data_IF_673085720849
#
_entry.id   IF_673085720849
#
_cell.length_a   1.000
_cell.length_b   1.000
_cell.length_c   1.000
_cell.angle_alpha   90.00
_cell.angle_beta   90.00
_cell.angle_gamma   90.00
#
_symmetry.space_group_name_H-M   'P 1'
#
loop_
_entity.id
_entity.type
_entity.pdbx_description
1 polymer ?
#
# COMPACT_ATOMS: atom_id res chain seq x y z
N UNK A 1 -20.36 -16.32 -11.91
CA UNK A 1 -20.49 -14.75 -11.72
C UNK A 1 -21.71 -14.35 -11.66
N UNK A 2 -22.40 -15.23 -11.62
CA UNK A 2 -24.17 -14.63 -11.50
C UNK A 2 -24.70 -15.09 -10.32
N UNK A 3 -24.53 -15.37 -8.98
CA UNK A 3 -25.09 -15.77 -7.59
C UNK A 3 -24.22 -14.82 -6.24
N UNK A 4 -23.38 -14.09 -6.05
CA UNK A 4 -22.94 -13.10 -5.36
C UNK A 4 -23.63 -11.79 -5.39
N UNK A 5 -24.21 -11.41 -6.38
CA UNK A 5 -24.86 -10.41 -6.83
C UNK A 5 -26.04 -9.87 -5.60
N UNK A 6 -26.40 -10.81 -4.99
CA UNK A 6 -28.33 -10.59 -4.15
C UNK A 6 -28.25 -10.12 -3.31
N UNK A 7 -26.89 -10.77 -2.04
CA UNK A 7 -27.03 -10.41 -0.29
C UNK A 7 -26.38 -8.89 -0.13
N UNK A 8 -26.07 -8.07 -0.88
CA UNK A 8 -26.20 -7.03 -1.02
C UNK A 8 -27.28 -5.79 -0.58
N UNK A 9 -28.44 -6.14 -0.96
CA UNK A 9 -30.04 -5.82 -1.31
C UNK A 9 -30.24 -5.51 0.30
N UNK A 10 -29.98 -6.16 1.03
CA UNK A 10 -30.84 -6.19 2.62
C UNK A 10 -30.63 -5.91 3.65
N UNK A 11 -29.66 -5.26 3.74
CA UNK A 11 -29.01 -4.77 5.06
C UNK A 11 -29.41 -3.39 5.35
N UNK A 12 -30.40 -2.57 4.93
CA UNK A 12 -31.00 -1.10 4.97
C UNK A 12 -32.03 -1.09 5.98
N UNK A 13 -31.77 -1.25 7.24
CA UNK A 13 -32.61 -0.04 8.55
C UNK A 13 -30.67 -0.08 9.52
N UNK A 14 -30.48 1.41 10.07
CA UNK A 14 -29.63 1.38 11.15
C UNK A 14 -28.26 1.43 11.15
N UNK A 15 -27.38 2.22 10.07
CA UNK A 15 -26.29 2.86 10.49
C UNK A 15 -26.28 3.65 9.38
N UNK A 16 -25.96 4.93 9.20
CA UNK A 16 -26.09 6.01 7.97
C UNK A 16 -24.22 5.97 8.14
N UNK A 17 -23.50 5.60 7.83
CA UNK A 17 -22.82 5.38 6.61
C UNK A 17 -22.30 3.94 6.43
N UNK A 18 -22.14 3.08 4.95
CA UNK A 18 -22.46 1.76 4.77
C UNK A 18 -22.05 1.88 3.03
N UNK A 19 -21.72 2.86 2.54
CA UNK A 19 -21.59 1.94 1.12
C UNK A 19 -20.44 2.80 -0.09
N UNK A 20 -18.77 2.02 -0.03
CA UNK A 20 -17.77 2.80 -0.52
C UNK A 20 -18.10 3.29 -1.67
N UNK A 21 -19.19 2.92 -2.42
CA UNK A 21 -19.60 3.22 -3.90
C UNK A 21 -20.10 4.86 -4.00
N UNK A 22 -19.95 5.91 -2.75
CA UNK A 22 -20.35 7.20 -2.08
C UNK A 22 -19.70 7.84 -2.44
N UNK A 23 -17.93 7.38 -1.91
CA UNK A 23 -16.88 7.95 -2.05
C UNK A 23 -15.97 8.28 -3.45
N UNK A 24 -16.92 8.04 -4.35
CA UNK A 24 -16.21 8.20 -5.81
C UNK A 24 -16.95 8.96 -6.48
N UNK A 25 -17.09 10.08 -7.21
CA UNK A 25 -17.62 11.06 -7.83
C UNK A 25 -16.62 12.57 -7.91
N UNK A 26 -15.80 12.59 -8.52
CA UNK A 26 -14.87 13.34 -8.45
C UNK A 26 -13.49 13.07 -8.66
N UNK A 27 -13.22 12.78 -9.85
CA UNK A 27 -11.65 12.45 -10.64
C UNK A 27 -10.92 13.74 -10.76
N UNK A 28 -9.83 13.46 -10.17
CA UNK A 28 -8.70 14.26 -10.05
C UNK A 28 -7.49 13.20 -9.93
N UNK A 29 -7.43 11.81 -10.56
CA UNK A 29 -6.53 10.62 -10.32
C UNK A 29 -6.43 9.90 -11.57
N UNK A 30 -6.46 10.40 -12.89
CA UNK A 30 -6.37 9.88 -14.10
C UNK A 30 -4.48 10.58 -13.80
N UNK A 31 -4.61 11.35 -13.19
CA UNK A 31 -3.05 11.84 -13.01
C UNK A 31 -2.38 11.14 -11.80
N UNK A 32 -2.25 10.68 -11.14
CA UNK A 32 -1.68 9.46 -10.20
C UNK A 32 -1.85 8.05 -10.87
N UNK A 33 -2.47 7.88 -11.32
CA UNK A 33 -2.14 6.09 -12.34
C UNK A 33 -1.01 6.37 -13.63
N UNK A 34 -1.40 7.60 -14.00
CA UNK A 34 -0.47 8.24 -14.92
C UNK A 34 1.21 8.10 -14.36
N UNK A 35 1.42 8.69 -13.27
CA UNK A 35 2.28 9.17 -12.34
C UNK A 35 2.93 8.04 -11.77
N UNK A 36 2.22 7.15 -11.91
CA UNK A 36 2.26 5.52 -10.66
C UNK A 36 3.24 5.12 -11.69
N UNK A 37 3.48 5.19 -12.59
CA UNK A 37 4.45 4.59 -14.15
C UNK A 37 5.89 4.92 -14.47
N UNK A 38 6.06 6.08 -13.61
CA UNK A 38 7.24 7.07 -13.53
C UNK A 38 7.69 7.07 -12.30
N UNK A 39 9.16 6.14 -12.47
CA UNK A 39 9.65 6.25 -10.76
C UNK A 39 10.43 7.56 -10.35
N UNK A 40 10.03 7.53 -9.22
CA UNK A 40 10.05 9.03 -8.23
C UNK A 40 9.23 10.02 -8.69
N UNK A 41 8.13 9.56 -9.26
CA UNK A 41 6.97 11.05 -8.66
C UNK A 41 6.43 11.28 -7.63
N UNK A 42 6.64 12.05 -6.85
CA UNK A 42 5.92 12.76 -5.85
C UNK A 42 4.40 13.62 -6.11
N UNK A 43 3.17 13.16 -5.38
CA UNK A 43 2.43 13.93 -5.61
C UNK A 43 2.45 15.75 -4.52
N UNK A 44 2.55 16.24 -5.32
CA UNK A 44 2.71 17.74 -4.93
C UNK A 44 1.14 18.01 -4.18
N UNK A 45 0.46 17.76 -3.03
CA UNK A 45 -0.44 18.18 -2.41
C UNK A 45 0.04 19.54 -1.70
N UNK A 46 -0.71 20.68 -2.31
CA UNK A 46 0.00 21.69 -1.76
C UNK A 46 -1.38 21.75 -0.57
N UNK A 47 -0.82 22.01 1.06
CA UNK A 47 -1.57 22.45 1.92
C UNK A 47 -0.23 23.23 2.83
N UNK A 48 -0.55 23.95 3.07
CA UNK A 48 1.10 24.99 4.01
C UNK A 48 0.20 24.79 5.41
N UNK A 49 -0.57 23.55 6.02
CA UNK A 49 -0.69 23.49 7.51
C UNK A 49 0.33 22.54 8.47
N UNK A 50 -0.18 22.56 9.42
CA UNK A 50 0.16 21.39 10.42
C UNK A 50 -0.40 20.23 9.51
N UNK A 51 -1.37 20.08 8.83
CA UNK A 51 -1.85 18.91 8.53
C UNK A 51 -1.04 18.03 7.14
N UNK A 52 -0.51 19.34 6.50
CA UNK A 52 0.61 19.00 5.47
C UNK A 52 1.42 18.34 6.23
N UNK A 53 2.01 18.08 7.02
CA UNK A 53 3.17 16.88 7.50
C UNK A 53 2.29 15.28 7.35
N UNK A 54 1.32 15.23 7.69
CA UNK A 54 0.50 14.15 7.67
C UNK A 54 0.51 13.21 6.45
N UNK A 55 -0.08 13.94 5.18
CA UNK A 55 0.14 14.05 4.13
C UNK A 55 1.35 13.43 3.23
N UNK A 56 2.19 14.22 4.06
CA UNK A 56 3.71 14.00 3.22
C UNK A 56 4.40 13.11 3.97
N UNK A 57 4.41 12.79 4.95
CA UNK A 57 4.15 11.58 5.84
C UNK A 57 3.73 10.17 4.97
N UNK A 58 2.67 10.45 4.52
CA UNK A 58 1.95 8.79 4.19
C UNK A 58 2.42 8.67 2.41
N UNK A 59 2.55 10.37 1.92
CA UNK A 59 2.78 10.08 0.68
C UNK A 59 4.49 9.74 0.49
N UNK A 60 5.08 9.99 1.73
CA UNK A 60 6.88 9.61 1.61
C UNK A 60 6.85 8.14 1.99
N UNK A 61 5.92 7.42 2.88
CA UNK A 61 5.84 6.27 3.25
C UNK A 61 5.64 5.45 1.83
N UNK A 62 4.97 5.86 1.21
CA UNK A 62 3.92 5.07 0.00
C UNK A 62 5.05 4.74 -1.34
N UNK A 63 6.05 5.81 -1.28
CA UNK A 63 7.43 6.04 -2.19
C UNK A 63 8.23 5.10 -1.33
N UNK A 64 8.52 4.96 -0.39
CA UNK A 64 9.47 4.27 0.62
C UNK A 64 8.82 2.52 0.41
N UNK A 65 7.87 2.66 0.45
CA UNK A 65 7.32 0.93 0.34
C UNK A 65 7.55 0.48 -1.57
N UNK A 66 7.19 1.42 -1.97
CA UNK A 66 7.33 1.14 -3.69
C UNK A 66 8.97 0.75 -3.98
N UNK A 67 10.06 1.79 -3.04
CA UNK A 67 10.92 1.35 -3.44
C UNK A 67 11.54 -0.09 -2.47
N UNK A 68 11.05 -0.70 -1.85
CA UNK A 68 11.11 -1.59 -0.72
C UNK A 68 10.54 -2.71 -1.30
N UNK A 69 9.57 -2.87 -1.93
CA UNK A 69 8.58 -3.65 -3.22
C UNK A 69 9.43 -3.68 -3.92
N UNK A 70 10.29 -3.61 -4.82
CA UNK A 70 11.15 -3.05 -6.07
C UNK A 70 12.40 -3.94 -5.30
N UNK A 71 13.17 -3.58 -4.57
CA UNK A 71 14.26 -4.36 -3.98
C UNK A 71 13.89 -5.84 -3.66
N UNK A 72 12.43 -5.92 -3.07
CA UNK A 72 12.38 -7.33 -2.70
C UNK A 72 12.42 -8.15 -4.28
N UNK A 73 11.36 -7.35 -5.49
CA UNK A 73 11.20 -8.31 -6.63
C UNK A 73 12.14 -8.60 -7.58
N UNK A 74 13.58 -7.39 -7.20
CA UNK A 74 14.69 -7.48 -7.86
C UNK A 74 15.76 -8.85 -6.93
N UNK A 75 15.23 -9.36 -5.76
CA UNK A 75 16.17 -10.61 -5.16
C UNK A 75 15.27 -11.80 -5.80
N UNK A 76 14.28 -11.64 -6.01
CA UNK A 76 13.16 -13.04 -6.55
C UNK A 76 13.52 -12.93 -8.13
N UNK A 77 13.70 -11.93 -8.79
CA UNK A 77 13.97 -12.09 -9.89
C UNK A 77 15.62 -12.95 -9.93
N UNK A 78 16.91 -12.32 -9.01
CA UNK A 78 17.92 -12.82 -9.32
C UNK A 78 18.53 -14.67 -8.95
N UNK A 79 17.15 -15.03 -8.48
CA UNK A 79 17.31 -16.24 -7.78
C UNK A 79 16.62 -17.18 -8.62
N UNK A 80 15.74 -16.70 -9.71
CA UNK A 80 15.22 -17.80 -10.41
C UNK A 80 15.85 -17.83 -11.71
N UNK A 81 16.60 -19.60 -11.89
CA UNK A 81 17.12 -20.11 -12.83
C UNK A 81 16.91 -20.34 -13.76
N UNK A 82 15.29 -20.09 -14.02
CA UNK A 82 14.25 -19.81 -15.15
C UNK A 82 14.43 -18.45 -15.93
N UNK A 83 15.28 -18.77 -17.06
CA UNK A 83 15.17 -17.90 -17.97
C UNK A 83 13.70 -16.85 -18.48
N UNK A 84 13.41 -16.58 -17.38
CA UNK A 84 12.17 -14.95 -17.59
C UNK A 84 12.83 -14.41 -18.76
N UNK A 85 12.64 -13.58 -19.76
CA UNK A 85 12.77 -12.60 -20.37
C UNK A 85 13.26 -11.82 -19.53
N UNK A 86 14.52 -10.50 -19.67
CA UNK A 86 14.74 -9.26 -19.32
C UNK A 86 13.65 -8.49 -19.45
N UNK A 87 12.68 -8.89 -20.19
CA UNK A 87 11.23 -7.89 -20.65
C UNK A 87 10.42 -8.19 -19.16
N UNK A 88 10.27 -9.47 -18.75
CA UNK A 88 9.41 -10.45 -17.79
C UNK A 88 9.71 -9.48 -16.45
N UNK A 89 11.29 -9.44 -16.26
CA UNK A 89 11.77 -8.96 -15.13
C UNK A 89 11.43 -7.66 -14.92
N UNK A 90 11.79 -7.00 -15.63
CA UNK A 90 11.20 -5.53 -15.73
C UNK A 90 10.00 -5.39 -15.33
N UNK A 91 9.05 -6.27 -16.06
CA UNK A 91 7.61 -5.99 -15.45
C UNK A 91 7.50 -6.17 -14.41
N UNK A 92 7.54 -7.06 -13.43
CA UNK A 92 7.74 -7.82 -12.19
C UNK A 92 8.12 -6.30 -11.20
N UNK A 93 9.25 -6.14 -11.56
CA UNK A 93 9.86 -4.73 -10.64
C UNK A 93 9.00 -4.23 -10.83
N UNK A 94 8.95 -3.73 -12.23
CA UNK A 94 8.35 -2.37 -12.22
C UNK A 94 6.19 -2.60 -11.62
N UNK A 95 5.81 -3.79 -11.61
CA UNK A 95 4.39 -3.95 -11.04
C UNK A 95 4.60 -3.68 -9.23
N UNK A 96 5.88 -4.58 -8.95
CA UNK A 96 5.93 -4.05 -7.23
C UNK A 96 6.06 -2.64 -6.63
N UNK A 97 7.07 -2.18 -7.34
CA UNK A 97 7.16 -1.10 -7.32
C UNK A 97 5.70 -0.05 -7.03
N UNK A 98 4.88 -0.34 -8.24
CA UNK A 98 3.56 0.32 -8.77
C UNK A 98 2.66 -0.37 -7.57
N UNK A 99 2.65 -1.80 -7.16
CA UNK A 99 1.56 -1.89 -5.99
C UNK A 99 2.04 -1.36 -4.31
N UNK A 100 3.32 -1.41 -4.36
CA UNK A 100 3.69 -0.50 -3.16
C UNK A 100 4.03 0.83 -3.17
N UNK A 101 3.37 1.50 -4.43
CA UNK A 101 3.06 2.60 -4.02
C UNK A 101 1.62 3.24 -4.22
N UNK A 102 0.90 2.73 -4.49
CA UNK A 102 -0.77 2.50 -4.64
C UNK A 102 -1.21 1.52 -3.36
N UNK A 103 -0.54 0.90 -2.02
CA UNK A 103 -0.81 0.25 -1.59
C UNK A 103 -1.95 0.66 -0.24
N UNK A 104 -1.28 2.12 0.28
CA UNK A 104 -1.99 3.06 1.23
C UNK A 104 -3.07 4.07 0.41
N UNK A 105 -3.29 3.80 -1.10
CA UNK A 105 -4.45 4.99 -1.41
C UNK A 105 -5.51 4.82 -1.35
N UNK A 106 -6.50 4.02 -0.61
CA UNK A 106 -7.61 4.10 0.35
C UNK A 106 -7.86 5.44 1.64
N UNK A 107 -6.05 5.37 2.08
CA UNK A 107 -6.13 5.89 3.48
C UNK A 107 -5.78 7.62 3.19
N UNK A 108 -5.18 7.92 1.74
CA UNK A 108 -5.36 9.11 1.21
C UNK A 108 -6.36 9.35 0.51
N UNK A 109 -7.34 8.87 -0.09
CA UNK A 109 -8.35 9.19 -0.11
C UNK A 109 -9.57 9.34 1.23
N UNK A 110 -9.47 8.69 2.42
CA UNK A 110 -10.07 8.47 3.32
C UNK A 110 -9.77 10.31 3.98
N UNK A 111 -8.25 10.74 3.76
CA UNK A 111 -7.72 12.19 4.41
C UNK A 111 -8.63 12.50 3.70
N UNK A 112 -8.46 12.94 2.36
CA UNK A 112 -8.71 13.39 1.36
C UNK A 112 -10.47 14.23 1.15
N UNK A 113 -10.75 12.85 1.38
CA UNK A 113 -12.47 13.09 1.17
C UNK A 113 -13.36 13.09 2.46
N UNK A 114 -12.78 12.45 3.18
CA UNK A 114 -13.37 11.81 5.04
C UNK A 114 -12.64 12.45 5.84
N UNK A 115 -12.39 13.96 5.73
CA UNK A 115 -11.45 14.45 6.60
C UNK A 115 -11.65 14.47 7.83
N UNK A 116 -12.84 14.60 8.34
CA UNK A 116 -13.68 14.25 9.56
C UNK A 116 -13.66 12.76 10.78
N UNK A 117 -13.34 11.94 9.52
CA UNK A 117 -13.47 10.74 9.66
C UNK A 117 -12.22 10.22 10.17
N UNK A 118 -11.40 10.92 9.10
CA UNK A 118 -9.33 10.83 9.29
C UNK A 118 -9.29 11.37 10.69
N UNK A 119 -9.49 12.86 10.73
CA UNK A 119 -8.77 13.07 12.16
C UNK A 119 -9.63 11.96 13.35
N UNK A 120 -10.63 11.59 13.47
CA UNK A 120 -10.99 10.64 14.56
C UNK A 120 -10.26 9.50 14.47
N UNK A 121 -9.89 8.98 13.20
CA UNK A 121 -9.19 7.90 13.51
C UNK A 121 -7.75 7.93 13.93
N UNK A 122 -6.92 8.79 13.17
CA UNK A 122 -5.43 9.26 14.17
C UNK A 122 -5.75 9.30 15.11
N UNK A 123 -7.02 10.01 16.05
CA UNK A 123 -6.59 10.41 17.03
C UNK A 123 -7.24 8.85 17.65
N UNK A 124 -7.90 8.51 17.48
CA UNK A 124 -7.96 6.72 18.20
C UNK A 124 -6.60 5.92 17.90
N UNK A 125 -5.94 6.12 16.86
CA UNK A 125 -4.78 4.77 16.92
C UNK A 125 -3.74 5.40 17.63
N UNK A 126 -3.29 3.95 18.43
CA UNK A 126 -2.35 3.97 19.36
C UNK A 126 -0.87 3.17 18.90
N UNK A 127 0.02 3.00 19.21
CA UNK A 127 1.60 2.09 18.73
C UNK A 127 0.84 0.37 18.26
N UNK A 128 0.13 0.21 19.29
CA UNK A 128 -0.62 -0.90 19.42
C UNK A 128 -2.08 -1.63 18.09
N UNK A 129 -2.06 -0.26 17.67
CA UNK A 129 -3.59 -0.17 17.22
C UNK A 129 -3.66 -1.11 15.90
N UNK A 130 -4.60 -1.78 15.76
CA UNK A 130 -5.13 -2.51 14.75
C UNK A 130 -5.76 -1.58 13.34
N UNK A 131 -4.99 -0.87 12.84
CA UNK A 131 -5.91 0.06 12.31
C UNK A 131 -6.90 -0.20 10.96
N UNK A 132 -7.38 -1.25 10.33
CA UNK A 132 -8.06 -1.85 9.86
C UNK A 132 -9.20 -2.04 10.63
N UNK A 133 -8.86 -2.15 11.87
CA UNK A 133 -10.27 -2.69 13.27
C UNK A 133 -10.25 -0.96 13.66
N UNK A 134 -9.65 -0.67 13.70
CA UNK A 134 -10.46 1.04 13.60
C UNK A 134 -10.85 2.03 13.30
N UNK A 135 -10.44 1.95 12.06
CA UNK A 135 -11.40 2.47 10.56
C UNK A 135 -12.57 1.84 10.69
N UNK A 136 -12.22 0.40 10.71
CA UNK A 136 -13.99 -0.43 10.32
C UNK A 136 -14.94 -0.07 11.22
N UNK A 137 -14.30 0.31 12.76
CA UNK A 137 -15.39 0.76 14.03
C UNK A 137 -15.95 2.46 13.00
N UNK A 138 -14.99 3.24 12.73
CA UNK A 138 -15.78 4.57 12.90
C UNK A 138 -16.41 4.55 11.28
N UNK A 139 -15.93 3.65 9.66
CA UNK A 139 -16.41 4.18 8.96
C UNK A 139 -17.06 2.82 7.80
N UNK A 140 -17.04 1.97 8.70
CA UNK A 140 -17.30 0.40 8.32
C UNK A 140 -16.90 -0.25 7.19
N UNK A 141 -16.00 0.51 6.40
CA UNK A 141 -14.66 0.03 6.10
C UNK A 141 -13.60 0.58 6.39
N UNK A 142 -12.58 -0.52 5.67
CA UNK A 142 -10.87 -0.04 6.04
C UNK A 142 -10.08 0.71 4.82
N UNK A 143 -9.43 0.90 4.47
CA UNK A 143 -8.41 2.23 3.66
C UNK A 143 -8.11 0.73 2.41
N UNK A 144 -7.52 -0.28 2.82
CA UNK A 144 -7.11 -1.55 2.15
C UNK A 144 -8.83 -1.98 1.27
N UNK A 145 -9.57 -2.23 1.50
CA UNK A 145 -10.93 -2.16 1.06
C UNK A 145 -11.22 -1.18 0.30
N UNK A 146 -10.90 0.11 0.86
CA UNK A 146 -11.68 1.38 0.01
C UNK A 146 -10.57 1.26 -0.91
N UNK A 147 -9.16 1.52 -1.14
CA UNK A 147 -8.24 1.19 -1.96
C UNK A 147 -8.28 0.34 -3.05
N UNK A 148 -8.87 -1.09 -2.50
CA UNK A 148 -9.00 -2.56 -3.49
C UNK A 148 -10.76 -1.96 -4.45
N UNK A 149 -11.59 -1.28 -4.10
CA UNK A 149 -12.41 -1.27 -4.77
C UNK A 149 -12.02 0.01 -5.76
N UNK A 150 -11.65 1.09 -5.27
CA UNK A 150 -11.17 2.39 -6.05
C UNK A 150 -9.93 1.71 -7.38
N UNK A 151 -9.50 0.85 -6.99
CA UNK A 151 -8.24 -0.03 -7.99
C UNK A 151 -8.94 -0.87 -8.93
N UNK A 152 -9.98 -1.57 -8.47
CA UNK A 152 -11.18 -2.20 -9.10
C UNK A 152 -11.83 -1.17 -10.59
N UNK A 153 -12.53 0.22 -9.77
CA UNK A 153 -12.86 0.84 -10.49
C UNK A 153 -12.11 1.70 -11.71
N UNK A 154 -10.59 1.97 -11.77
CA UNK A 154 -9.48 2.40 -12.57
C UNK A 154 -9.14 0.95 -13.69
N UNK A 155 -9.89 0.03 -13.48
CA UNK A 155 -9.36 -1.01 -14.19
C UNK A 155 -7.88 -1.68 -13.85
N UNK A 156 -7.36 -1.61 -12.81
CA UNK A 156 -5.80 -2.34 -12.25
C UNK A 156 -5.99 -3.73 -12.48
N UNK A 157 -4.83 -4.15 -12.88
CA UNK A 157 -4.79 -5.91 -13.03
C UNK A 157 -4.64 -5.85 -11.09
N UNK A 158 -5.47 -7.74 -11.25
CA UNK A 158 -5.76 -8.57 -10.16
C UNK A 158 -4.61 -8.14 -9.03
N UNK A 159 -3.38 -8.21 -9.50
CA UNK A 159 -2.19 -8.70 -8.68
C UNK A 159 -1.67 -6.97 -8.16
N UNK A 160 -2.36 -6.04 -8.24
CA UNK A 160 -2.10 -4.64 -7.91
C UNK A 160 -3.17 -4.68 -6.86
N UNK A 161 -4.83 -4.88 -7.06
CA UNK A 161 -5.73 -4.83 -6.36
C UNK A 161 -5.67 -5.71 -4.87
N UNK A 162 -5.22 -6.74 -5.42
CA UNK A 162 -4.74 -8.02 -4.44
C UNK A 162 -3.72 -7.44 -3.76
N UNK A 163 -2.67 -6.81 -3.98
CA UNK A 163 -1.39 -6.53 -2.94
C UNK A 163 -2.56 -4.95 -1.93
N UNK A 164 -3.51 -4.39 -2.70
CA UNK A 164 -3.73 -3.32 -1.92
C UNK A 164 -4.80 -4.26 -0.93
N UNK A 165 -5.46 -5.02 -1.42
CA UNK A 165 -6.48 -5.29 -0.60
C UNK A 165 -5.82 -6.19 1.15
N UNK A 166 -4.79 -6.87 0.58
CA UNK A 166 -4.46 -7.69 1.66
C UNK A 166 -2.69 -7.57 2.21
N UNK A 167 -2.51 -6.44 2.37
CA UNK A 167 -1.26 -6.51 2.59
C UNK A 167 -0.73 -6.31 4.04
N UNK A 168 -2.02 -5.82 5.23
CA UNK A 168 -2.07 -6.07 6.40
C UNK A 168 -2.18 -7.69 6.78
N UNK A 169 -3.03 -8.06 5.92
CA UNK A 169 -3.69 -9.69 6.18
C UNK A 169 -3.40 -10.32 4.73
N UNK A 170 -1.90 -10.65 4.72
CA UNK A 170 -1.51 -11.47 3.71
C UNK A 170 -1.80 -13.04 3.23
N UNK A 171 -2.20 -13.71 4.32
CA UNK A 171 -2.07 -15.23 4.24
C UNK A 171 -3.86 -14.85 4.05
N UNK A 172 -4.64 -14.04 3.88
CA UNK A 172 -6.35 -14.08 3.92
C UNK A 172 -6.07 -14.12 1.95
N UNK A 173 -5.19 -13.71 1.35
CA UNK A 173 -5.41 -13.47 -0.29
C UNK A 173 -5.16 -15.58 -0.54
N UNK A 174 -6.18 -15.76 -1.31
CA UNK A 174 -6.15 -16.97 -2.04
C UNK A 174 -6.26 -16.84 -3.32
N UNK A 175 -5.48 -17.38 -4.73
CA UNK A 175 -5.48 -16.88 -5.48
C UNK A 175 -3.56 -16.65 -6.15
N UNK A 176 -3.76 -16.22 -7.87
CA UNK A 176 -2.31 -16.17 -8.24
C UNK A 176 -1.00 -15.62 -7.90
N UNK A 177 -1.48 -14.84 -7.43
CA UNK A 177 -0.50 -13.36 -7.27
C UNK A 177 -0.25 -13.66 -6.03
N UNK A 178 -0.27 -14.25 -5.38
CA UNK A 178 0.05 -14.37 -4.14
C UNK A 178 1.29 -13.90 -3.46
N UNK A 179 2.74 -14.05 -4.41
CA UNK A 179 4.02 -13.38 -4.71
C UNK A 179 4.15 -11.81 -4.61
N UNK A 180 3.28 -11.49 -5.39
CA UNK A 180 3.02 -10.10 -5.40
C UNK A 180 2.36 -9.07 -4.15
N UNK A 181 1.28 -10.28 -3.30
CA UNK A 181 1.00 -9.11 -2.03
C UNK A 181 2.18 -9.52 -1.01
N UNK A 182 2.56 -11.11 -1.19
CA UNK A 182 3.61 -10.93 0.29
C UNK A 182 5.04 -10.07 -0.06
N UNK A 183 4.98 -9.38 -1.35
CA UNK A 183 6.79 -8.59 -1.44
C UNK A 183 5.93 -7.65 -1.08
N UNK A 184 4.44 -6.78 -1.12
CA UNK A 184 4.47 -5.45 -0.54
C UNK A 184 4.04 -5.80 0.92
N UNK A 185 3.82 -6.64 1.63
CA UNK A 185 3.08 -6.71 2.78
C UNK A 185 4.76 -6.86 3.61
N UNK A 186 6.18 -7.54 2.88
CA UNK A 186 6.79 -7.45 3.52
C UNK A 186 7.78 -5.96 2.94
N UNK A 187 7.41 -5.44 2.09
CA UNK A 187 7.84 -3.95 2.01
C UNK A 187 7.41 -2.91 3.16
N UNK A 188 6.16 -3.24 3.02
CA UNK A 188 5.51 -2.06 4.02
C UNK A 188 5.74 -2.17 5.46
N UNK A 189 6.26 -3.48 6.08
CA UNK A 189 6.81 -4.23 7.15
C UNK A 189 8.36 -3.24 7.61
N UNK A 190 9.03 -3.63 6.52
CA UNK A 190 10.42 -3.19 6.58
C UNK A 190 10.51 -1.66 6.67
N UNK A 191 9.66 -1.02 5.80
CA UNK A 191 10.00 0.61 6.09
C UNK A 191 8.83 1.11 7.46
N UNK A 192 8.05 0.21 8.67
CA UNK A 192 7.06 0.46 9.32
C UNK A 192 8.44 -0.09 10.37
N UNK A 193 9.03 -1.15 10.21
CA UNK A 193 10.11 -1.65 11.44
C UNK A 193 11.22 -0.58 11.52
N UNK A 194 11.75 0.18 10.65
CA UNK A 194 12.64 1.07 10.29
C UNK A 194 12.14 2.50 10.95
N UNK A 195 10.90 2.73 11.23
CA UNK A 195 10.26 4.01 12.19
C UNK A 195 9.80 5.13 11.09
N UNK A 196 9.76 4.47 9.22
CA UNK A 196 8.90 4.91 8.31
C UNK A 196 8.24 4.60 7.95
N UNK A 197 6.81 4.69 9.10
CA UNK A 197 5.92 4.27 8.65
C UNK A 197 5.01 5.61 8.18
N UNK A 198 3.86 5.37 7.82
CA UNK A 198 2.69 5.97 7.27
C UNK A 198 2.23 7.42 8.20
N UNK A 199 2.27 6.45 9.75
CA UNK A 199 2.43 6.99 10.84
C UNK A 199 3.21 8.09 11.60
N UNK A 200 4.29 8.12 11.30
CA UNK A 200 5.96 8.51 11.85
C UNK A 200 5.97 7.45 13.49
N UNK A 201 5.00 6.28 13.50
CA UNK A 201 5.53 5.39 14.91
C UNK A 201 5.85 3.63 14.53
N UNK A 202 6.45 3.29 14.95
CA UNK A 202 6.84 1.71 14.42
C UNK A 202 5.51 0.81 14.38
N UNK A 203 5.04 0.30 13.51
CA UNK A 203 4.64 -0.47 13.80
C UNK A 203 4.86 -2.02 13.87
N UNK A 204 5.14 -3.12 14.69
CA UNK A 204 5.57 -4.19 14.98
C UNK A 204 5.48 -5.32 14.42
N UNK A 205 3.95 -5.43 13.93
CA UNK A 205 3.24 -6.23 13.72
C UNK A 205 4.27 -7.05 12.66
N UNK A 206 5.17 -8.52 12.68
CA UNK A 206 5.94 -9.15 11.87
C UNK A 206 4.87 -10.18 11.17
N UNK A 207 5.22 -10.12 10.10
CA UNK A 207 4.81 -10.45 9.07
C UNK A 207 4.43 -12.09 9.54
N UNK A 208 3.98 -12.73 9.31
CA UNK A 208 3.85 -14.32 9.61
C UNK A 208 5.18 -15.28 8.57
N UNK A 209 5.92 -16.33 9.30
CA UNK A 209 6.86 -16.76 8.54
C UNK A 209 6.32 -17.38 7.25
N UNK A 210 5.23 -17.69 6.45
CA UNK A 210 5.04 -18.12 5.59
C UNK A 210 4.93 -16.92 4.26
N UNK A 211 4.90 -15.70 4.91
CA UNK A 211 4.96 -14.29 3.99
C UNK A 211 6.41 -14.64 3.49
N UNK A 212 7.80 -15.19 4.21
CA UNK A 212 9.45 -15.25 3.71
C UNK A 212 9.33 -16.03 3.64
N UNK A 213 8.91 -17.72 3.91
CA UNK A 213 8.90 -18.69 3.01
C UNK A 213 8.61 -18.53 1.90
N UNK A 214 7.16 -17.79 1.67
CA UNK A 214 6.50 -18.47 0.11
C UNK A 214 7.05 -17.03 -0.52
N UNK A 215 8.11 -15.95 -0.35
CA UNK A 215 9.09 -15.42 -1.31
C UNK A 215 10.83 -16.00 -1.34
N UNK A 216 10.10 -17.36 -0.85
CA UNK A 216 11.49 -17.88 -1.16
C UNK A 216 12.70 -17.43 0.00
N UNK A 217 12.69 -16.26 0.75
CA UNK A 217 13.65 -15.59 1.44
C UNK A 217 14.30 -16.46 3.01
N UNK A 218 14.96 -16.47 3.12
CA UNK A 218 15.85 -17.45 4.09
C UNK A 218 16.61 -15.97 4.70
N UNK A 219 16.79 -15.80 6.35
CA UNK A 219 17.43 -14.58 6.99
C UNK A 219 19.27 -14.49 6.57
N UNK A 220 19.86 -14.67 5.53
CA UNK A 220 21.05 -14.37 4.72
C UNK A 220 20.16 -12.83 3.57
N UNK A 221 19.48 -13.59 2.85
CA UNK A 221 18.70 -12.56 1.64
C UNK A 221 18.09 -11.63 2.41
N UNK A 222 16.86 -11.52 3.58
CA UNK A 222 16.22 -10.37 4.20
C UNK A 222 17.43 -9.53 4.99
N UNK A 223 18.45 -10.33 5.46
CA UNK A 223 19.87 -9.38 5.81
C UNK A 223 19.97 -8.35 4.72
N UNK A 224 20.38 -9.29 3.81
CA UNK A 224 20.78 -8.28 2.07
C UNK A 224 19.70 -7.31 2.05
N UNK A 225 18.41 -7.76 1.82
CA UNK A 225 17.29 -6.77 1.06
C UNK A 225 17.54 -5.48 2.20
N UNK A 226 17.35 -5.81 3.58
CA UNK A 226 17.40 -4.79 4.52
C UNK A 226 18.70 -3.96 5.02
N UNK A 227 19.77 -4.25 4.47
CA UNK A 227 20.96 -3.55 3.90
C UNK A 227 20.85 -2.48 2.98
N UNK A 228 20.34 -3.27 1.77
CA UNK A 228 20.31 -2.94 0.43
C UNK A 228 18.96 -1.68 0.35
N UNK A 229 18.24 -2.03 1.43
CA UNK A 229 17.10 -1.27 1.54
C UNK A 229 17.45 0.64 2.42
N UNK A 230 18.28 0.13 3.42
CA UNK A 230 18.84 1.37 3.49
C UNK A 230 19.70 2.66 2.33
N UNK A 231 20.14 2.03 1.56
CA UNK A 231 20.82 3.19 0.64
C UNK A 231 19.92 3.63 -0.45
N UNK A 232 18.69 2.60 -0.76
CA UNK A 232 17.86 2.68 -1.66
C UNK A 232 16.76 4.07 -0.70
N UNK A 233 16.49 3.76 0.37
CA UNK A 233 15.83 4.43 1.05
C UNK A 233 16.59 5.88 1.21
N UNK A 234 17.73 6.40 1.21
CA UNK A 234 18.76 7.73 1.65
C UNK A 234 18.76 8.05 0.17
N UNK A 235 18.82 7.29 -0.99
CA UNK A 235 18.42 8.35 -2.26
C UNK A 235 17.32 9.08 -2.72
N UNK A 236 15.73 8.13 -2.04
CA UNK A 236 15.02 8.40 -2.18
C UNK A 236 14.52 9.53 -1.67
N UNK A 237 15.13 9.64 -0.68
CA UNK A 237 14.77 10.88 0.43
C UNK A 237 15.48 11.45 0.07
N UNK A 238 16.67 12.23 -0.52
CA UNK A 238 17.43 13.09 -0.78
C UNK A 238 16.73 13.25 -1.74
N UNK A 239 16.25 12.55 -3.04
CA UNK A 239 15.23 13.13 -4.14
C UNK A 239 13.94 13.96 -4.00
N UNK A 240 13.59 13.54 -2.56
CA UNK A 240 12.20 14.09 -2.28
C UNK A 240 12.83 15.46 -2.04
N UNK A 241 13.88 15.42 -1.01
CA UNK A 241 14.47 16.55 -0.20
C UNK A 241 14.65 17.84 -1.36
N UNK A 242 15.66 17.22 -2.15
CA UNK A 242 15.78 18.55 -3.40
C UNK A 242 14.94 19.15 -4.05
N UNK A 243 13.71 18.13 -4.37
CA UNK A 243 12.69 18.60 -5.08
C UNK A 243 11.75 19.55 -4.07
N UNK A 244 11.49 19.61 -2.80
CA UNK A 244 10.66 20.46 -2.15
C UNK A 244 11.48 22.05 -1.67
N UNK A 245 12.45 22.16 -2.24
CA UNK A 245 13.64 23.46 -2.00
C UNK A 245 13.63 24.00 -3.53
#
# INVERSE_FOLDING_TARGET
WVRTSRNFARLNDHCAVGNPAHAVSLLGLDTLVALAKVPGVFFPLEQENSQGSLLRTLSTHSVRVAEAAREIAKFETAESETAASETEDDTLIGDAYLAGLLHDVGFILIDQYLHKPFTQIVDALTEQSDICGVESKILGFDHAELGQFVGSQWSLPEHLTASIRYHHDPLEYVGEHQQMVYTVALANFFCDSKGLSARGMANKLVPPAEVFHGLGLDKPQVTAIWEQLDQALKAADIMAMVRAG
#
